data_IF_265930601577
#
_entry.id   IF_265930601577
#
_cell.length_a   1.000
_cell.length_b   1.000
_cell.length_c   1.000
_cell.angle_alpha   90.00
_cell.angle_beta   90.00
_cell.angle_gamma   90.00
#
_symmetry.space_group_name_H-M   'P 1'
#
loop_
_entity.id
_entity.type
_entity.pdbx_description
1 polymer ?
#
# COMPACT_ATOMS: atom_id res chain seq x y z
N UNK A 1 12.15 -23.88 -17.74
CA UNK A 1 10.35 -23.74 -18.75
C UNK A 1 9.34 -24.59 -18.06
N UNK A 2 8.72 -24.45 -17.30
CA UNK A 2 7.45 -25.45 -16.82
C UNK A 2 6.58 -24.56 -17.28
N UNK A 3 5.46 -24.31 -18.18
CA UNK A 3 4.40 -24.26 -18.29
C UNK A 3 3.16 -24.36 -16.98
N UNK A 4 2.35 -23.10 -16.87
CA UNK A 4 1.19 -22.79 -16.25
C UNK A 4 0.40 -22.86 -16.61
N UNK A 5 -0.84 -24.08 -16.55
CA UNK A 5 -2.02 -23.94 -17.65
C UNK A 5 -2.62 -22.81 -17.02
N UNK A 6 -3.67 -22.18 -18.27
CA UNK A 6 -4.67 -21.58 -17.79
C UNK A 6 -5.97 -22.10 -17.65
N UNK A 7 -7.29 -21.46 -17.21
CA UNK A 7 -8.64 -21.81 -17.57
C UNK A 7 -9.44 -22.79 -16.76
N UNK A 8 -9.57 -22.47 -15.78
CA UNK A 8 -11.39 -22.88 -15.34
C UNK A 8 -12.22 -21.58 -14.97
N UNK A 9 -13.04 -20.82 -16.27
CA UNK A 9 -14.36 -20.47 -16.54
C UNK A 9 -15.29 -21.22 -15.05
N UNK A 10 -16.09 -21.02 -14.38
CA UNK A 10 -17.45 -21.66 -13.92
C UNK A 10 -18.54 -20.70 -14.16
N UNK A 11 -19.54 -21.18 -15.23
CA UNK A 11 -20.48 -20.35 -15.55
C UNK A 11 -21.60 -21.05 -14.52
N UNK A 12 -22.01 -20.02 -13.64
CA UNK A 12 -22.96 -19.91 -13.05
C UNK A 12 -24.67 -19.70 -13.77
N UNK A 13 -25.86 -20.54 -13.90
CA UNK A 13 -27.22 -20.10 -14.32
C UNK A 13 -27.65 -19.86 -13.52
N UNK A 14 -28.77 -18.89 -14.03
CA UNK A 14 -29.77 -18.16 -13.25
C UNK A 14 -30.89 -19.08 -13.11
N UNK A 15 -31.36 -19.18 -11.53
CA UNK A 15 -32.67 -20.00 -11.51
C UNK A 15 -34.23 -18.94 -11.21
N UNK A 16 -34.76 -19.76 -12.41
CA UNK A 16 -36.35 -18.72 -12.94
C UNK A 16 -37.10 -19.01 -11.68
N UNK A 17 -38.34 -17.74 -11.43
CA UNK A 17 -39.50 -17.56 -10.22
C UNK A 17 -40.33 -18.53 -11.27
N UNK A 18 -41.69 -19.33 -10.17
CA UNK A 18 -42.84 -18.97 -10.43
C UNK A 18 -43.70 -17.71 -9.46
N UNK A 19 -44.61 -16.97 -9.67
CA UNK A 19 -46.06 -17.13 -10.59
C UNK A 19 -47.07 -17.14 -9.78
N UNK A 20 -47.92 -16.20 -9.68
CA UNK A 20 -49.34 -16.32 -9.84
C UNK A 20 -50.24 -16.09 -8.36
N UNK A 21 -51.19 -15.33 -7.83
CA UNK A 21 -52.05 -15.79 -7.19
C UNK A 21 -53.04 -14.05 -7.23
N UNK A 22 -53.91 -14.27 -8.10
CA UNK A 22 -55.17 -13.26 -8.05
C UNK A 22 -56.03 -13.05 -6.43
N UNK A 23 -56.59 -11.63 -6.01
CA UNK A 23 -57.70 -12.06 -5.24
C UNK A 23 -58.17 -10.65 -5.15
N UNK A 24 -59.26 -10.32 -5.98
CA UNK A 24 -59.84 -8.74 -6.12
C UNK A 24 -61.16 -8.59 -4.88
N UNK A 25 -61.16 -8.10 -3.84
CA UNK A 25 -62.23 -8.17 -2.91
C UNK A 25 -62.43 -6.26 -3.01
N UNK A 26 -63.29 -5.65 -3.67
CA UNK A 26 -63.68 -4.11 -3.47
C UNK A 26 -64.60 -4.24 -2.23
N UNK A 27 -64.04 -3.35 -1.30
CA UNK A 27 -65.50 -2.85 -0.35
C UNK A 27 -65.61 -0.98 -0.63
N UNK A 28 -66.22 -0.45 -0.71
CA UNK A 28 -66.72 0.86 -0.78
C UNK A 28 -67.23 1.10 0.67
N UNK A 29 -66.19 2.18 1.53
CA UNK A 29 -66.71 2.31 2.23
C UNK A 29 -66.77 3.66 2.80
N UNK A 30 -67.68 4.67 2.21
CA UNK A 30 -67.64 6.32 2.81
C UNK A 30 -67.59 6.46 4.31
N UNK A 31 -66.43 7.61 4.31
CA UNK A 31 -66.27 8.50 5.76
C UNK A 31 -65.30 9.37 5.63
N UNK A 32 -65.95 10.47 5.94
CA UNK A 32 -65.27 11.60 6.52
C UNK A 32 -63.96 12.07 6.38
N UNK A 33 -64.22 12.84 5.58
CA UNK A 33 -62.51 13.21 5.78
C UNK A 33 -61.80 14.91 6.72
N UNK A 34 -61.51 14.36 7.54
CA UNK A 34 -61.06 14.94 8.75
C UNK A 34 -59.46 15.32 8.17
N UNK A 35 -59.01 16.44 7.30
CA UNK A 35 -57.65 16.53 7.30
C UNK A 35 -56.67 17.30 8.54
N UNK A 36 -56.33 16.38 9.28
CA UNK A 36 -55.12 16.64 10.10
C UNK A 36 -54.10 16.81 9.47
N UNK A 37 -53.68 18.27 9.01
CA UNK A 37 -52.17 18.42 8.38
C UNK A 37 -51.06 18.27 10.15
N UNK A 38 -50.50 16.93 9.41
CA UNK A 38 -49.42 16.84 10.64
C UNK A 38 -48.33 17.51 9.76
N UNK A 39 -47.85 18.54 10.79
CA UNK A 39 -46.20 18.94 10.26
C UNK A 39 -45.39 18.17 10.32
N UNK A 40 -45.06 17.47 9.71
CA UNK A 40 -43.81 16.50 9.75
C UNK A 40 -42.77 17.73 9.98
N UNK A 41 -42.15 17.69 11.26
CA UNK A 41 -41.02 18.45 11.41
C UNK A 41 -39.89 17.50 11.30
N UNK A 42 -39.10 17.19 10.33
CA UNK A 42 -38.07 17.22 9.55
C UNK A 42 -37.00 17.38 10.57
N UNK A 43 -36.64 16.91 11.17
CA UNK A 43 -35.23 16.83 11.79
C UNK A 43 -34.14 16.79 10.94
N UNK A 44 -33.12 18.08 11.26
CA UNK A 44 -31.80 17.09 10.74
C UNK A 44 -31.45 15.96 10.74
N UNK A 45 -31.62 15.01 10.42
CA UNK A 45 -30.60 14.29 10.69
C UNK A 45 -28.80 14.61 10.54
N UNK A 46 -28.08 14.72 11.56
CA UNK A 46 -26.75 14.78 12.08
C UNK A 46 -26.21 13.44 11.26
N UNK A 47 -25.56 13.69 10.31
CA UNK A 47 -24.91 12.24 10.10
C UNK A 47 -23.98 12.30 11.25
N UNK A 48 -24.07 11.23 11.80
CA UNK A 48 -22.78 11.35 12.65
C UNK A 48 -22.33 10.78 11.71
N UNK A 49 -21.05 11.77 11.55
CA UNK A 49 -19.62 10.99 11.24
C UNK A 49 -19.06 9.92 11.82
N UNK A 50 -19.17 8.83 11.50
CA UNK A 50 -18.51 7.69 11.98
C UNK A 50 -16.61 7.99 12.01
N UNK A 51 -16.37 7.77 13.51
CA UNK A 51 -15.01 8.40 13.59
C UNK A 51 -14.28 7.38 12.24
N UNK A 52 -13.41 8.01 11.46
CA UNK A 52 -12.91 7.87 10.13
C UNK A 52 -11.63 6.84 10.95
N UNK A 53 -11.44 5.49 10.82
CA UNK A 53 -10.63 4.77 10.97
C UNK A 53 -9.15 5.58 10.30
N UNK A 54 -8.44 5.75 11.68
CA UNK A 54 -6.85 6.31 11.06
C UNK A 54 -6.02 5.82 11.83
N UNK A 55 -4.86 6.04 11.14
CA UNK A 55 -3.59 4.91 11.71
C UNK A 55 -3.35 4.89 13.23
N UNK A 56 -2.27 4.05 13.43
CA UNK A 56 -2.29 4.70 15.02
C UNK A 56 0.00 4.61 14.89
N UNK A 57 -0.29 5.86 14.81
CA UNK A 57 1.10 5.90 14.95
C UNK A 57 2.13 5.46 16.39
N UNK A 58 1.91 5.63 17.24
CA UNK A 58 2.34 5.36 19.06
C UNK A 58 2.97 6.69 19.45
N UNK A 59 2.94 7.97 19.20
CA UNK A 59 4.13 9.09 18.91
C UNK A 59 4.96 8.82 17.81
N UNK A 60 5.09 8.14 17.23
CA UNK A 60 6.24 7.84 15.96
C UNK A 60 6.39 9.28 15.41
N UNK A 61 7.43 10.20 14.85
CA UNK A 61 7.46 11.17 14.31
C UNK A 61 7.42 10.43 12.70
N UNK A 62 6.45 11.10 12.41
CA UNK A 62 5.84 11.16 10.62
C UNK A 62 5.68 12.24 9.72
N UNK A 63 6.27 12.63 8.69
CA UNK A 63 5.36 13.65 7.86
C UNK A 63 4.00 13.37 7.42
N UNK A 64 3.56 14.50 7.20
CA UNK A 64 2.13 14.77 6.68
C UNK A 64 1.89 13.91 5.91
N UNK A 65 2.58 13.99 4.83
CA UNK A 65 2.14 13.07 3.76
C UNK A 65 2.51 11.43 3.87
N UNK A 66 3.29 11.24 5.23
CA UNK A 66 2.76 9.67 5.59
C UNK A 66 1.72 9.34 6.35
N UNK A 67 1.37 10.59 7.11
CA UNK A 67 -0.16 10.63 8.04
C UNK A 67 -0.87 10.27 6.96
N UNK A 68 -1.36 11.46 6.17
CA UNK A 68 -2.23 11.31 5.11
C UNK A 68 -2.63 10.06 4.28
N UNK A 69 -0.92 9.61 3.88
CA UNK A 69 -1.20 8.47 3.39
C UNK A 69 -2.08 7.08 3.65
N UNK A 70 -1.37 6.81 5.29
CA UNK A 70 -1.52 5.94 6.28
C UNK A 70 -3.19 6.07 6.46
N UNK A 71 -3.41 7.22 6.84
CA UNK A 71 -4.80 7.42 7.35
C UNK A 71 -5.91 6.96 5.86
N UNK A 72 -5.65 7.67 5.10
CA UNK A 72 -6.17 7.15 3.68
C UNK A 72 -6.39 5.69 3.53
N UNK A 73 -5.40 5.07 3.22
CA UNK A 73 -4.94 3.49 3.44
C UNK A 73 -5.82 2.78 4.32
N UNK A 74 -5.91 2.85 5.65
CA UNK A 74 -6.91 2.46 6.87
C UNK A 74 -8.88 2.42 6.67
N UNK A 75 -8.38 4.07 6.63
CA UNK A 75 -9.92 3.95 5.93
C UNK A 75 -10.58 3.61 4.96
N UNK A 76 -10.16 3.65 3.72
CA UNK A 76 -10.49 3.06 2.59
C UNK A 76 -10.54 1.54 2.42
N UNK A 77 -9.51 1.10 3.26
CA UNK A 77 -9.64 -0.25 3.05
C UNK A 77 -8.45 -0.93 2.41
N UNK A 78 -7.70 0.14 1.57
CA UNK A 78 -6.38 0.14 0.69
C UNK A 78 -5.66 -0.98 0.41
N UNK A 79 -5.18 -0.76 1.60
CA UNK A 79 -4.45 -2.73 1.80
C UNK A 79 -4.97 -3.42 2.03
N UNK A 80 -6.68 -3.57 1.63
CA UNK A 80 -7.29 -4.74 1.58
C UNK A 80 -7.06 -6.22 3.02
N UNK A 81 -6.92 -5.22 4.26
CA UNK A 81 -6.72 -5.84 5.37
C UNK A 81 -5.61 -6.75 5.48
N UNK A 82 -4.65 -6.10 4.67
CA UNK A 82 -3.01 -6.75 4.96
C UNK A 82 -1.75 -5.98 5.52
N UNK A 83 -0.89 -6.46 6.13
CA UNK A 83 0.34 -5.22 6.93
C UNK A 83 0.64 -4.49 5.89
N UNK A 84 1.36 -3.25 6.06
CA UNK A 84 1.51 -2.76 5.03
C UNK A 84 3.14 -1.78 5.17
N UNK A 85 3.69 -1.49 3.97
CA UNK A 85 4.93 -0.57 4.29
C UNK A 85 4.43 0.81 3.65
N UNK A 86 5.19 1.82 4.37
CA UNK A 86 4.98 3.35 3.65
C UNK A 86 6.58 3.50 3.56
N UNK A 87 6.85 3.84 2.36
CA UNK A 87 8.42 4.14 2.67
C UNK A 87 8.36 6.07 1.86
N UNK A 88 8.38 7.08 2.63
CA UNK A 88 9.28 8.17 2.96
C UNK A 88 10.40 8.35 1.86
N UNK A 89 10.23 8.85 0.64
CA UNK A 89 11.64 8.87 0.26
C UNK A 89 11.77 10.48 0.34
N UNK A 90 11.26 11.25 0.89
CA UNK A 90 11.79 12.53 1.11
C UNK A 90 12.73 12.62 2.25
N UNK A 91 12.11 11.78 3.18
CA UNK A 91 12.91 11.91 4.68
C UNK A 91 13.92 10.38 4.55
N UNK A 92 13.86 9.30 3.47
CA UNK A 92 14.33 8.00 3.43
C UNK A 92 13.88 7.50 4.89
N UNK A 93 12.87 7.07 4.94
CA UNK A 93 12.23 6.28 6.25
C UNK A 93 11.29 5.59 5.69
N UNK A 94 11.34 4.29 6.57
CA UNK A 94 9.84 3.33 6.15
C UNK A 94 9.01 3.10 7.59
N UNK A 95 7.66 2.62 7.54
CA UNK A 95 6.94 2.98 8.46
C UNK A 95 6.06 1.31 7.84
N UNK A 96 6.03 0.55 8.83
CA UNK A 96 5.27 -0.88 8.92
C UNK A 96 4.09 -0.79 9.44
N UNK A 97 3.39 -1.20 9.40
CA UNK A 97 1.71 -1.43 10.03
C UNK A 97 1.30 -2.84 9.36
N UNK A 98 0.23 -2.71 11.14
CA UNK A 98 -0.62 -4.03 10.56
C UNK A 98 -1.63 -3.69 9.89
N UNK A 99 -2.40 -4.94 9.44
CA UNK A 99 -3.56 -4.68 8.62
C UNK A 99 -4.09 -3.90 8.94
N UNK A 100 -4.50 -3.75 10.62
CA UNK A 100 -5.08 -2.71 11.55
C UNK A 100 -4.96 -1.34 11.34
N UNK A 101 -3.73 -0.51 10.98
CA UNK A 101 -3.12 0.54 10.64
C UNK A 101 -2.44 1.00 11.96
N UNK A 102 -1.90 -0.32 12.93
CA UNK A 102 -1.34 0.48 13.83
C UNK A 102 0.47 -0.20 13.73
N UNK A 103 1.11 1.15 13.97
CA UNK A 103 2.41 1.03 13.26
C UNK A 103 3.25 -0.19 14.24
N UNK A 104 3.63 -0.84 13.56
CA UNK A 104 4.76 -2.04 14.16
C UNK A 104 6.24 -1.76 14.32
N UNK A 105 6.74 -0.59 14.03
CA UNK A 105 8.25 -0.17 13.48
C UNK A 105 8.51 0.37 12.49
N UNK A 106 9.79 1.81 12.67
CA UNK A 106 9.91 2.44 11.93
C UNK A 106 11.15 2.80 11.82
N UNK A 107 11.72 3.36 10.75
CA UNK A 107 13.50 3.19 10.84
C UNK A 107 13.84 3.73 9.48
N UNK A 108 15.02 4.26 9.49
CA UNK A 108 15.75 5.27 8.46
C UNK A 108 15.43 3.90 7.07
N UNK A 109 16.13 4.03 6.03
CA UNK A 109 16.03 3.13 4.98
C UNK A 109 17.30 4.21 3.78
N UNK A 110 18.10 3.29 3.24
CA UNK A 110 18.80 3.51 1.95
C UNK A 110 17.82 3.37 0.83
N UNK A 111 18.22 4.05 0.30
CA UNK A 111 17.33 4.05 -1.09
C UNK A 111 17.93 4.84 -2.84
N UNK A 112 17.64 4.48 -4.04
CA UNK A 112 18.42 4.94 -4.95
C UNK A 112 18.74 6.06 -4.85
N UNK A 113 20.00 6.16 -5.56
CA UNK A 113 20.91 6.94 -5.93
C UNK A 113 20.04 8.02 -6.08
N UNK A 114 19.57 8.32 -7.04
CA UNK A 114 18.84 9.51 -8.28
C UNK A 114 17.70 9.43 -7.48
N UNK A 115 16.99 11.01 -7.34
CA UNK A 115 15.81 11.22 -7.09
C UNK A 115 14.50 10.77 -8.75
N UNK A 116 13.67 10.78 -8.46
CA UNK A 116 12.74 10.28 -9.16
C UNK A 116 11.27 9.54 -9.17
N UNK A 117 10.59 8.95 -9.50
CA UNK A 117 9.19 8.33 -9.14
C UNK A 117 8.86 6.84 -10.34
N UNK A 118 9.95 7.13 -11.42
CA UNK A 118 9.77 6.36 -12.30
C UNK A 118 10.81 5.29 -12.41
N UNK A 119 10.40 3.90 -12.39
CA UNK A 119 11.40 3.42 -13.27
C UNK A 119 12.12 3.50 -14.58
N UNK A 120 13.17 3.56 -14.69
CA UNK A 120 13.45 3.04 -15.95
C UNK A 120 13.39 2.04 -17.26
N UNK A 121 12.23 2.45 -18.42
CA UNK A 121 11.91 0.95 -18.58
C UNK A 121 13.12 -0.12 -19.19
N UNK A 122 12.33 -1.09 -18.49
CA UNK A 122 12.79 -2.38 -19.05
C UNK A 122 14.48 -2.66 -18.07
N UNK A 123 14.79 -2.02 -17.11
CA UNK A 123 15.88 -2.04 -16.15
C UNK A 123 16.00 -3.08 -15.31
N UNK A 124 14.69 -4.05 -14.59
CA UNK A 124 14.83 -4.77 -14.31
C UNK A 124 15.32 -6.25 -14.79
N UNK A 125 16.02 -6.08 -16.32
CA UNK A 125 16.29 -7.00 -17.05
C UNK A 125 17.43 -6.47 -17.69
N UNK A 126 18.31 -5.58 -17.02
CA UNK A 126 19.94 -5.00 -17.38
C UNK A 126 20.37 -5.34 -16.30
N UNK A 127 21.95 -6.16 -16.88
CA UNK A 127 23.19 -5.96 -15.53
C UNK A 127 23.34 -5.05 -15.24
N UNK A 128 23.26 -4.62 -13.54
CA UNK A 128 23.88 -3.77 -12.40
C UNK A 128 24.98 -2.72 -13.32
N UNK A 129 25.77 -3.11 -13.42
CA UNK A 129 27.20 -3.01 -14.09
C UNK A 129 26.59 -1.69 -15.63
N UNK A 130 25.48 -1.88 -16.07
CA UNK A 130 25.24 -1.07 -16.68
C UNK A 130 24.28 -0.01 -16.57
N UNK A 131 23.30 -0.20 -15.59
CA UNK A 131 22.60 1.23 -14.77
C UNK A 131 23.65 2.55 -14.62
N UNK A 132 22.99 3.68 -15.19
CA UNK A 132 24.15 4.81 -14.74
C UNK A 132 23.20 5.36 -13.14
N UNK A 133 24.08 5.96 -12.77
CA UNK A 133 23.62 6.48 -11.53
C UNK A 133 22.14 7.23 -11.61
N UNK A 134 22.24 8.37 -12.98
CA UNK A 134 20.88 8.57 -13.13
C UNK A 134 19.33 7.52 -12.83
N UNK A 135 20.13 6.70 -13.67
CA UNK A 135 19.01 5.62 -13.55
C UNK A 135 18.55 4.71 -11.88
N UNK A 136 19.35 4.82 -10.70
CA UNK A 136 18.85 4.28 -9.91
C UNK A 136 18.11 4.97 -8.94
N UNK A 137 16.79 4.82 -9.61
CA UNK A 137 15.41 5.52 -8.89
C UNK A 137 14.94 4.20 -7.75
N UNK A 138 14.83 4.37 -6.75
CA UNK A 138 13.25 3.58 -6.22
C UNK A 138 12.16 4.26 -6.37
N UNK A 139 10.85 3.58 -7.55
CA UNK A 139 10.08 4.45 -7.99
C UNK A 139 8.92 4.18 -6.92
N UNK A 140 8.27 5.41 -7.19
CA UNK A 140 7.21 5.18 -6.41
C UNK A 140 5.59 4.68 -6.58
N UNK A 141 4.78 4.62 -6.33
CA UNK A 141 3.84 3.14 -6.71
C UNK A 141 3.09 2.86 -5.47
N UNK A 142 2.08 1.67 -5.65
CA UNK A 142 1.52 1.14 -4.67
C UNK A 142 1.83 -0.19 -5.26
N UNK A 143 2.61 -1.18 -4.72
CA UNK A 143 3.02 -2.36 -4.64
C UNK A 143 2.41 -3.82 -3.80
N UNK A 144 2.15 -4.96 -4.28
CA UNK A 144 1.36 -5.89 -3.71
C UNK A 144 3.25 -6.47 -3.56
N UNK A 145 3.38 -7.06 -2.33
CA UNK A 145 5.10 -6.95 -1.97
C UNK A 145 4.50 -8.75 -1.30
N UNK A 146 5.90 -9.41 -1.32
CA UNK A 146 5.89 -11.05 -1.38
C UNK A 146 7.12 -11.40 -1.05
N UNK A 147 7.63 -12.40 0.30
CA UNK A 147 8.85 -12.96 0.68
C UNK A 147 9.03 -13.76 -0.28
N UNK A 148 10.54 -13.74 -0.91
CA UNK A 148 10.85 -14.77 -1.56
C UNK A 148 12.70 -14.59 -1.18
N UNK A 149 13.26 -15.25 -2.13
CA UNK A 149 14.80 -15.23 -2.20
C UNK A 149 15.34 -14.13 -3.73
N UNK A 150 16.83 -13.73 -3.27
CA UNK A 150 17.09 -12.80 -4.29
C UNK A 150 18.13 -14.42 -5.41
N UNK A 151 18.80 -13.95 -6.20
CA UNK A 151 19.59 -15.19 -7.15
C UNK A 151 20.69 -15.60 -6.07
N UNK A 152 21.24 -15.13 -4.90
CA UNK A 152 22.00 -15.46 -4.07
C UNK A 152 21.66 -16.47 -2.64
N UNK A 153 20.41 -16.60 -2.68
CA UNK A 153 19.64 -17.38 -1.89
C UNK A 153 19.07 -16.49 -0.40
N UNK A 154 19.58 -15.43 -0.45
CA UNK A 154 18.88 -14.41 0.74
C UNK A 154 17.66 -14.24 0.64
N UNK A 155 16.94 -14.19 1.66
CA UNK A 155 15.57 -13.46 1.75
C UNK A 155 15.61 -12.46 1.83
N UNK A 156 14.33 -12.05 0.45
CA UNK A 156 13.66 -10.55 0.37
C UNK A 156 12.64 -10.19 0.84
N UNK A 157 11.89 -9.24 0.47
CA UNK A 157 10.56 -8.91 0.14
C UNK A 157 10.44 -7.91 -1.20
N UNK A 158 10.05 -8.92 -1.90
CA UNK A 158 10.08 -8.24 -3.33
C UNK A 158 9.06 -7.31 -3.70
N UNK A 159 9.23 -5.94 -4.29
CA UNK A 159 8.20 -5.12 -4.09
C UNK A 159 7.79 -4.80 -5.24
N UNK A 160 8.69 -4.57 -6.43
CA UNK A 160 8.56 -4.33 -7.71
C UNK A 160 9.60 -5.66 -8.20
N UNK A 161 8.66 -6.62 -8.90
CA UNK A 161 9.62 -8.17 -9.77
C UNK A 161 9.78 -7.69 -10.84
N UNK A 162 9.06 -6.48 -12.03
CA UNK A 162 9.42 -6.33 -12.95
C UNK A 162 10.63 -5.05 -13.27
N UNK A 163 10.88 -4.63 -12.24
CA UNK A 163 12.03 -3.37 -12.17
C UNK A 163 12.96 -3.80 -11.12
N UNK A 164 12.89 -5.05 -11.03
CA UNK A 164 13.89 -5.68 -9.87
C UNK A 164 14.09 -4.75 -8.21
N UNK A 165 12.86 -4.62 -7.87
CA UNK A 165 12.96 -3.94 -6.56
C UNK A 165 12.52 -4.51 -5.79
N UNK A 166 13.36 -4.70 -4.69
CA UNK A 166 13.16 -5.47 -3.31
C UNK A 166 13.32 -4.49 -2.02
N UNK A 167 13.22 -4.91 -0.85
CA UNK A 167 13.43 -4.66 0.22
C UNK A 167 14.12 -5.77 0.98
N UNK A 168 15.45 -5.45 1.43
CA UNK A 168 16.31 -6.35 1.85
C UNK A 168 17.44 -5.47 3.21
N UNK A 169 17.85 -6.40 3.82
CA UNK A 169 19.23 -6.07 4.93
C UNK A 169 19.42 -5.48 3.88
N UNK A 170 20.08 -4.57 4.37
CA UNK A 170 21.84 -3.26 4.09
C UNK A 170 22.45 -4.80 4.27
N UNK A 171 23.28 -4.26 3.14
CA UNK A 171 24.14 -5.08 1.85
C UNK A 171 25.98 -4.44 2.43
N UNK A 172 26.75 -4.48 3.00
CA UNK A 172 27.84 -4.25 3.67
C UNK A 172 29.18 -5.28 3.05
N UNK A 173 28.80 -5.58 1.61
CA UNK A 173 30.45 -6.33 0.78
C UNK A 173 30.85 -5.22 0.49
N UNK A 174 30.81 -4.27 0.42
CA UNK A 174 32.01 -3.08 -0.45
C UNK A 174 31.59 -2.39 1.00
N UNK A 175 32.74 -1.91 1.85
CA UNK A 175 33.14 -0.74 2.72
C UNK A 175 33.41 0.58 2.06
N UNK A 176 33.83 0.93 1.06
CA UNK A 176 33.78 2.47 -0.02
C UNK A 176 32.13 2.43 0.39
N UNK A 177 30.97 2.06 0.00
CA UNK A 177 29.94 2.50 -0.01
C UNK A 177 29.52 3.26 1.26
N UNK A 178 30.28 2.85 2.47
CA UNK A 178 29.98 3.16 4.06
C UNK A 178 28.36 3.00 4.08
N UNK A 179 27.61 2.21 3.82
CA UNK A 179 26.43 1.83 4.13
C UNK A 179 25.60 2.27 5.17
N UNK A 180 26.55 1.77 6.25
CA UNK A 180 25.84 1.64 7.92
C UNK A 180 26.01 2.95 8.46
N UNK A 181 27.20 3.47 7.95
CA UNK A 181 27.18 4.51 8.24
C UNK A 181 26.22 5.69 7.77
N UNK A 182 25.45 5.81 6.31
CA UNK A 182 24.88 6.39 5.76
C UNK A 182 23.43 6.08 6.31
N UNK A 183 23.21 4.95 6.41
CA UNK A 183 21.98 4.32 7.40
C UNK A 183 21.65 4.97 8.93
N UNK A 184 23.19 5.36 9.47
CA UNK A 184 22.33 5.88 11.06
C UNK A 184 22.94 7.65 10.65
N UNK A 185 23.21 8.24 9.48
CA UNK A 185 22.68 9.60 8.89
C UNK A 185 21.67 10.12 9.47
N UNK A 186 21.87 11.10 10.35
CA UNK A 186 20.30 12.22 10.37
C UNK A 186 20.26 13.08 8.78
N UNK A 187 20.80 13.36 7.78
CA UNK A 187 20.57 13.46 6.65
C UNK A 187 19.95 12.04 5.38
N UNK A 188 18.96 12.40 4.91
CA UNK A 188 18.14 11.89 3.61
C UNK A 188 18.74 12.10 2.71
N UNK A 189 19.66 12.59 2.06
CA UNK A 189 20.40 12.87 1.02
C UNK A 189 21.83 12.18 1.11
N UNK A 190 22.20 11.68 2.14
CA UNK A 190 23.20 10.66 2.91
C UNK A 190 22.74 8.90 2.39
N UNK A 191 21.54 9.08 2.69
CA UNK A 191 21.14 7.55 2.39
C UNK A 191 20.79 7.21 1.31
N UNK A 192 21.35 7.92 -0.11
CA UNK A 192 20.95 7.32 -1.42
C UNK A 192 22.72 6.91 -2.10
N UNK A 193 22.22 5.82 -2.00
CA UNK A 193 23.53 5.02 -2.73
C UNK A 193 23.01 3.72 -3.18
N UNK A 194 21.53 3.11 -3.61
CA UNK A 194 21.13 1.76 -3.63
C UNK A 194 21.23 1.90 -5.46
N UNK A 195 20.80 0.58 -5.84
CA UNK A 195 19.84 0.75 -7.40
C UNK A 195 19.22 1.03 -7.39
N UNK A 196 17.92 1.54 -6.85
CA UNK A 196 16.63 1.42 -6.61
C UNK A 196 15.88 0.71 -5.14
N UNK A 197 16.91 -0.69 -4.47
CA UNK A 197 16.54 -1.65 -3.88
C UNK A 197 15.91 -0.69 -2.94
N UNK A 198 15.04 -1.09 -1.61
CA UNK A 198 15.13 -0.24 -0.85
C UNK A 198 16.10 -0.93 0.76
N UNK A 199 16.95 -0.49 1.03
CA UNK A 199 17.96 -0.92 2.27
C UNK A 199 17.49 -0.72 3.42
N UNK A 200 16.87 -1.88 4.21
CA UNK A 200 17.07 -1.61 6.17
C UNK A 200 17.30 -2.32 7.06
N UNK A 201 17.77 -1.37 8.23
CA UNK A 201 18.81 -2.23 9.34
C UNK A 201 18.72 -3.75 9.43
N UNK A 202 19.40 -4.93 9.34
CA UNK A 202 19.07 -5.72 9.39
C UNK A 202 18.38 -6.41 11.06
N UNK A 203 18.30 -5.64 11.78
CA UNK A 203 17.26 -5.63 13.06
C UNK A 203 15.84 -5.38 12.32
N UNK A 204 15.82 -4.25 12.06
CA UNK A 204 14.70 -3.97 10.99
C UNK A 204 13.50 -5.17 10.35
N UNK A 205 14.63 -5.75 9.65
CA UNK A 205 14.49 -6.77 8.71
C UNK A 205 14.07 -7.84 9.45
N UNK A 206 14.33 -8.40 10.27
CA UNK A 206 14.65 -9.95 11.26
C UNK A 206 13.10 -9.31 11.87
N UNK A 207 13.24 -8.52 12.74
CA UNK A 207 12.30 -8.26 13.82
C UNK A 207 10.41 -7.98 13.47
N UNK A 208 10.18 -7.00 12.22
CA UNK A 208 9.09 -6.56 11.70
C UNK A 208 9.01 -7.50 10.58
N UNK A 209 9.62 -6.93 9.31
CA UNK A 209 9.77 -7.37 7.52
C UNK A 209 8.62 -8.62 7.73
N UNK A 210 10.41 -10.03 7.92
CA UNK A 210 9.60 -11.18 8.11
C UNK A 210 8.25 -11.63 9.06
N UNK A 211 8.34 -11.55 10.05
CA UNK A 211 6.99 -11.69 10.53
C UNK A 211 5.92 -11.25 9.78
N UNK A 212 5.67 -10.06 9.57
CA UNK A 212 4.85 -9.29 8.98
C UNK A 212 4.15 -10.16 7.65
N UNK A 213 5.41 -10.41 6.71
CA UNK A 213 4.92 -11.07 5.45
C UNK A 213 5.31 -12.66 5.09
N UNK A 214 5.52 -13.16 6.07
CA UNK A 214 5.14 -14.39 6.12
C UNK A 214 4.20 -14.83 5.91
N UNK A 215 3.67 -16.31 4.81
CA UNK A 215 2.89 -16.91 4.73
C UNK A 215 1.22 -15.63 4.14
N UNK A 216 1.76 -14.44 4.03
CA UNK A 216 0.88 -13.62 3.46
C UNK A 216 1.63 -12.44 2.48
N UNK A 217 1.06 -11.92 1.58
CA UNK A 217 1.34 -10.54 0.97
C UNK A 217 0.92 -9.51 1.67
N UNK A 218 1.52 -8.17 1.53
CA UNK A 218 1.52 -7.04 1.65
C UNK A 218 1.59 -6.05 0.97
N UNK A 219 1.60 -4.89 1.18
CA UNK A 219 1.34 -3.50 0.71
C UNK A 219 2.39 -2.60 1.19
N UNK A 220 3.26 -2.26 -0.27
CA UNK A 220 4.04 -1.25 -0.12
C UNK A 220 3.69 -0.28 -1.03
N UNK A 221 3.36 1.20 -0.08
CA UNK A 221 3.37 2.53 -0.87
C UNK A 221 4.67 3.04 -0.57
N UNK A 222 5.16 3.47 -1.91
CA UNK A 222 6.29 4.32 -2.20
C UNK A 222 6.15 6.04 -2.37
N UNK A 223 6.04 6.60 -1.48
CA UNK A 223 5.47 8.37 -1.57
C UNK A 223 6.09 8.46 -2.48
N UNK A 224 5.98 9.44 -3.49
CA UNK A 224 6.62 10.54 -4.79
C UNK A 224 7.52 11.00 -4.07
N UNK A 225 8.29 12.11 -5.28
CA UNK A 225 8.93 12.87 -4.07
C UNK A 225 8.90 14.00 -5.49
N UNK A 226 8.41 13.82 -6.31
CA UNK A 226 8.41 14.71 -7.66
C UNK A 226 6.94 14.92 -8.67
N UNK A 227 6.03 14.06 -7.48
CA UNK A 227 4.61 14.37 -8.34
C UNK A 227 3.80 13.96 -6.79
N UNK A 228 2.58 14.70 -7.59
CA UNK A 228 1.36 14.25 -6.55
C UNK A 228 1.17 13.22 -5.79
N UNK A 229 0.71 13.19 -4.81
CA UNK A 229 0.63 12.32 -3.44
C UNK A 229 -0.40 10.76 -4.11
N UNK A 230 -1.62 11.89 -4.33
CA UNK A 230 -2.77 11.43 -4.47
C UNK A 230 -3.16 10.42 -5.69
N UNK A 231 -2.38 10.90 -6.83
CA UNK A 231 -2.61 10.15 -8.11
C UNK A 231 -1.20 9.07 -7.80
N UNK A 232 -0.33 9.53 -7.66
CA UNK A 232 0.70 8.12 -7.77
C UNK A 232 0.35 6.53 -6.67
N UNK A 233 -0.62 6.91 -5.83
CA UNK A 233 -0.85 5.79 -4.56
C UNK A 233 -1.99 5.65 -4.92
N UNK A 234 -3.35 6.22 -5.57
CA UNK A 234 -4.48 5.63 -5.46
C UNK A 234 -5.28 6.30 -6.44
N UNK A 235 -4.74 6.61 -7.76
CA UNK A 235 -4.78 7.24 -8.82
C UNK A 235 -5.71 5.96 -9.88
N UNK A 236 -5.57 4.84 -9.80
CA UNK A 236 -6.07 3.53 -10.31
C UNK A 236 -7.37 3.32 -10.13
N UNK A 237 -7.83 3.56 -9.67
CA UNK A 237 -9.69 3.34 -9.77
C UNK A 237 -10.72 4.43 -10.02
N UNK A 238 -11.18 4.50 -11.55
CA UNK A 238 -11.96 4.78 -11.78
C UNK A 238 -12.81 3.65 -12.51
#
# INVERSE_FOLDING_TARGET
MRNWPASAVMSARPIASPGRGRGVVAVLARGVCIALLLATIALPHAAVAGDAKAANFFGEAAADSVRQVADRVVSSNNNRSRPFLIIDKANAKVFLFSDQGQLRGATGVLLGLARGDDAVAGIGNRKISSIKPAERITPAGRFTASMGHDIGGRTILWVDYANSIALHRVITTNPQERRLERLASASPSERRISYGCINVPVAFFEKFVIPAFTGTNGIVYIIPETRPVAESLFGGST
#
